data_IF_292354271530
#
_entry.id   IF_292354271530
#
_cell.length_a   1.000
_cell.length_b   1.000
_cell.length_c   1.000
_cell.angle_alpha   90.00
_cell.angle_beta   90.00
_cell.angle_gamma   90.00
#
_symmetry.space_group_name_H-M   'P 1'
#
loop_
_entity.id
_entity.type
_entity.pdbx_description
1 polymer ?
#
# COMPACT_ATOMS: atom_id res chain seq x y z
N UNK A 1 61.07 -63.74 45.28
CA UNK A 1 59.75 -63.35 45.47
C UNK A 1 59.85 -64.19 43.67
N UNK A 2 58.60 -64.84 43.84
CA UNK A 2 58.24 -65.59 42.10
C UNK A 2 58.03 -65.02 41.55
N UNK A 3 58.56 -65.53 40.37
CA UNK A 3 57.98 -65.14 38.38
C UNK A 3 56.83 -65.34 38.48
N UNK A 4 55.80 -65.51 39.18
CA UNK A 4 54.24 -65.61 39.10
C UNK A 4 54.05 -64.58 39.83
N UNK A 5 54.04 -63.89 40.61
CA UNK A 5 53.56 -62.67 41.02
C UNK A 5 53.57 -61.36 40.34
N UNK A 6 54.97 -61.19 39.49
CA UNK A 6 55.04 -60.27 38.01
C UNK A 6 54.09 -60.29 37.55
N UNK A 7 53.47 -61.57 37.11
CA UNK A 7 52.51 -61.82 35.51
C UNK A 7 51.53 -61.40 36.60
N UNK A 8 50.92 -61.48 37.86
CA UNK A 8 49.69 -61.40 38.23
C UNK A 8 49.62 -59.93 38.23
N UNK A 9 50.46 -58.96 39.12
CA UNK A 9 50.52 -57.45 38.86
C UNK A 9 50.38 -57.36 37.34
N UNK A 10 50.95 -57.52 36.39
CA UNK A 10 50.77 -56.97 35.32
C UNK A 10 49.50 -57.39 34.33
N UNK A 11 48.33 -58.54 34.81
CA UNK A 11 47.38 -58.02 34.68
C UNK A 11 46.10 -57.87 35.59
N UNK A 12 46.53 -57.53 36.57
CA UNK A 12 45.71 -56.49 37.47
C UNK A 12 46.14 -55.07 36.84
N UNK A 13 47.15 -54.60 36.58
CA UNK A 13 47.11 -53.22 35.79
C UNK A 13 46.95 -52.48 34.43
N UNK A 14 46.73 -54.31 34.06
CA UNK A 14 46.08 -54.27 32.71
C UNK A 14 44.77 -54.05 32.21
N UNK A 15 43.81 -55.01 33.37
CA UNK A 15 42.65 -54.68 33.49
C UNK A 15 42.03 -53.37 34.33
N UNK A 16 42.79 -52.86 35.15
CA UNK A 16 42.42 -51.47 35.70
C UNK A 16 43.15 -50.65 34.71
N UNK A 17 43.66 -50.32 33.55
CA UNK A 17 43.90 -49.72 32.57
C UNK A 17 42.92 -49.60 31.04
N UNK A 18 41.71 -50.33 31.29
CA UNK A 18 40.97 -51.11 30.12
C UNK A 18 39.61 -50.35 30.50
N UNK A 19 39.53 -49.02 31.11
CA UNK A 19 38.42 -48.62 32.16
C UNK A 19 38.39 -47.36 31.78
N UNK A 20 39.51 -46.81 30.87
CA UNK A 20 39.42 -45.30 30.23
C UNK A 20 37.90 -45.13 29.22
N UNK A 21 36.44 -45.34 29.88
CA UNK A 21 35.28 -44.22 29.08
C UNK A 21 35.76 -43.23 28.57
N UNK A 22 36.39 -43.22 27.09
CA UNK A 22 36.30 -42.04 26.26
C UNK A 22 35.20 -41.33 26.53
N UNK A 23 35.36 -40.54 27.30
CA UNK A 23 34.10 -39.61 27.60
C UNK A 23 33.70 -38.51 26.02
N UNK A 24 33.27 -38.81 25.11
CA UNK A 24 32.81 -38.34 24.02
C UNK A 24 32.51 -36.68 24.38
N UNK A 25 33.10 -35.78 23.57
CA UNK A 25 32.82 -34.29 24.23
C UNK A 25 32.07 -34.12 23.74
N UNK A 26 31.59 -32.96 24.85
CA UNK A 26 29.91 -32.68 24.67
C UNK A 26 29.72 -32.22 23.18
N UNK A 27 28.49 -32.04 22.60
CA UNK A 27 27.90 -31.79 21.10
C UNK A 27 26.88 -31.38 21.40
N UNK A 28 26.35 -30.14 20.62
CA UNK A 28 25.38 -29.38 20.62
C UNK A 28 24.84 -29.00 18.82
N UNK A 29 23.74 -30.63 19.10
CA UNK A 29 23.26 -30.36 17.83
C UNK A 29 21.72 -28.96 17.36
N UNK A 30 22.31 -28.05 16.68
CA UNK A 30 20.94 -26.69 16.26
C UNK A 30 20.82 -26.93 14.34
N UNK A 31 19.64 -26.39 14.34
CA UNK A 31 18.75 -26.84 12.78
C UNK A 31 19.85 -26.00 12.39
N UNK A 32 20.06 -26.72 10.99
CA UNK A 32 21.12 -26.25 9.82
C UNK A 32 20.28 -25.07 9.37
N UNK A 33 18.72 -24.31 9.06
CA UNK A 33 18.74 -23.01 8.78
C UNK A 33 18.20 -22.18 9.72
N UNK A 34 18.47 -22.68 11.64
CA UNK A 34 18.57 -21.45 12.20
C UNK A 34 16.71 -21.19 12.27
N UNK A 35 16.60 -19.67 12.19
CA UNK A 35 15.52 -18.99 12.15
C UNK A 35 14.83 -18.87 10.64
N UNK A 36 13.95 -19.37 10.74
CA UNK A 36 13.26 -18.70 9.63
C UNK A 36 12.05 -18.44 10.14
N UNK A 37 12.02 -16.75 10.13
CA UNK A 37 10.73 -15.97 10.56
C UNK A 37 9.72 -16.10 9.32
N UNK A 38 10.12 -16.28 7.68
CA UNK A 38 8.81 -15.83 6.93
C UNK A 38 8.87 -14.63 6.91
N UNK A 39 7.71 -13.89 6.37
CA UNK A 39 7.20 -12.64 6.23
C UNK A 39 6.97 -12.13 7.69
N UNK A 40 7.22 -11.41 8.22
CA UNK A 40 6.76 -10.96 9.33
C UNK A 40 5.97 -9.01 9.56
N UNK A 41 5.41 -8.20 10.29
CA UNK A 41 5.11 -7.42 10.49
C UNK A 41 6.42 -6.58 10.58
N UNK A 42 6.48 -5.43 10.06
CA UNK A 42 7.53 -4.40 10.24
C UNK A 42 6.67 -3.84 11.29
N UNK A 43 7.09 -3.01 12.25
CA UNK A 43 7.25 -2.45 13.68
C UNK A 43 5.98 -3.21 14.85
N UNK A 44 6.11 -4.41 15.01
CA UNK A 44 5.48 -5.89 15.28
C UNK A 44 6.37 -6.69 16.02
N UNK A 45 6.41 -6.72 17.43
CA UNK A 45 6.98 -7.83 17.99
C UNK A 45 7.26 -9.21 17.90
N UNK A 46 7.89 -10.25 16.78
CA UNK A 46 7.65 -11.07 16.62
C UNK A 46 9.01 -12.39 17.15
N UNK A 47 8.09 -12.97 17.78
CA UNK A 47 8.69 -14.65 18.98
C UNK A 47 8.88 -15.73 18.18
N UNK A 48 10.34 -16.53 17.65
CA UNK A 48 10.11 -17.87 17.13
C UNK A 48 10.86 -18.50 18.39
N UNK A 49 10.44 -19.76 18.47
CA UNK A 49 11.35 -20.78 19.20
C UNK A 49 12.14 -22.04 18.38
N UNK A 50 13.21 -22.44 18.62
CA UNK A 50 13.90 -23.43 18.15
C UNK A 50 14.35 -24.30 19.31
N UNK A 51 14.44 -25.96 18.90
CA UNK A 51 15.10 -26.63 20.08
C UNK A 51 16.73 -26.72 19.61
N UNK A 52 17.51 -26.69 20.43
CA UNK A 52 18.50 -27.34 21.17
C UNK A 52 18.97 -28.57 21.54
N UNK A 53 19.67 -29.24 21.15
CA UNK A 53 19.38 -31.01 21.32
C UNK A 53 21.35 -30.92 21.45
N UNK A 54 21.60 -31.88 22.95
CA UNK A 54 22.43 -32.23 23.45
C UNK A 54 22.45 -33.72 22.51
N UNK A 55 23.53 -33.94 22.12
CA UNK A 55 23.89 -35.53 21.58
C UNK A 55 24.99 -36.35 22.34
N UNK A 56 25.68 -35.19 23.07
CA UNK A 56 26.62 -36.39 23.67
C UNK A 56 26.15 -36.91 24.59
N UNK A 57 26.69 -37.78 25.54
CA UNK A 57 26.91 -38.71 26.85
C UNK A 57 26.68 -37.88 28.36
N UNK A 58 27.88 -36.48 27.65
CA UNK A 58 28.35 -35.86 29.10
C UNK A 58 27.30 -34.42 28.92
N UNK A 59 26.60 -33.69 30.18
CA UNK A 59 26.05 -32.68 30.34
C UNK A 59 27.02 -31.28 29.49
N UNK A 60 25.96 -30.40 28.88
CA UNK A 60 26.59 -29.27 28.11
C UNK A 60 26.11 -27.93 28.59
N UNK A 61 26.87 -27.41 28.44
CA UNK A 61 26.77 -26.47 29.04
C UNK A 61 27.12 -24.29 28.12
N UNK A 62 26.13 -23.80 28.36
CA UNK A 62 26.12 -22.56 27.49
C UNK A 62 26.47 -21.30 28.72
N UNK A 63 27.42 -20.42 28.47
CA UNK A 63 27.96 -19.97 28.81
C UNK A 63 27.18 -18.12 28.68
N UNK A 64 26.74 -18.17 27.59
CA UNK A 64 26.63 -17.18 26.97
C UNK A 64 25.45 -17.05 25.63
N UNK A 65 24.31 -16.65 25.83
CA UNK A 65 23.70 -16.07 24.35
C UNK A 65 23.85 -15.08 24.03
N UNK A 66 24.39 -14.88 22.77
CA UNK A 66 23.65 -13.09 21.90
C UNK A 66 23.21 -12.87 20.62
N UNK A 67 22.45 -11.89 21.10
CA UNK A 67 21.53 -11.66 19.41
C UNK A 67 22.45 -10.33 18.79
N UNK A 68 22.11 -10.09 17.43
CA UNK A 68 22.69 -9.23 17.01
C UNK A 68 21.57 -7.74 17.44
N UNK A 69 21.90 -6.94 16.64
CA UNK A 69 21.20 -5.53 17.19
C UNK A 69 19.83 -5.51 16.94
N UNK A 70 18.82 -5.29 17.95
CA UNK A 70 17.04 -5.09 17.87
C UNK A 70 16.61 -6.51 18.42
N UNK A 71 17.81 -7.53 18.02
CA UNK A 71 17.04 -8.88 18.34
C UNK A 71 17.21 -9.45 20.19
N UNK A 72 16.56 -10.03 20.83
CA UNK A 72 16.66 -10.68 22.57
C UNK A 72 16.58 -11.93 21.65
N UNK A 73 17.81 -12.91 22.18
CA UNK A 73 17.63 -14.38 22.53
C UNK A 73 17.53 -14.82 23.98
N UNK A 74 16.70 -15.78 24.18
CA UNK A 74 16.57 -16.28 25.23
C UNK A 74 16.87 -17.68 25.57
N UNK A 75 17.09 -18.57 26.53
CA UNK A 75 17.58 -19.98 26.69
C UNK A 75 16.62 -19.98 28.01
N UNK A 76 15.98 -21.64 27.68
CA UNK A 76 14.94 -22.17 28.92
C UNK A 76 15.84 -23.15 30.22
N UNK A 77 17.14 -22.92 29.81
CA UNK A 77 18.11 -23.42 30.83
C UNK A 77 19.72 -23.60 29.87
N UNK A 78 20.49 -22.86 30.38
CA UNK A 78 21.99 -22.86 30.49
C UNK A 78 23.08 -24.12 30.27
N UNK A 79 22.49 -25.24 31.17
CA UNK A 79 23.07 -26.57 31.32
C UNK A 79 21.72 -27.62 30.11
N UNK A 80 22.42 -28.05 29.60
CA UNK A 80 21.61 -29.64 28.58
C UNK A 80 21.84 -30.55 29.16
N UNK A 81 21.54 -31.52 29.80
CA UNK A 81 21.62 -32.90 30.43
C UNK A 81 21.76 -33.89 29.10
N UNK A 82 22.23 -35.39 29.08
CA UNK A 82 22.62 -36.06 28.12
C UNK A 82 20.95 -36.58 27.17
N UNK A 83 21.38 -36.01 26.15
CA UNK A 83 20.43 -36.40 25.38
C UNK A 83 18.87 -35.77 25.38
N UNK A 84 19.04 -34.69 26.46
CA UNK A 84 17.88 -33.51 26.48
C UNK A 84 17.81 -32.48 25.62
N UNK A 85 16.56 -31.67 25.44
CA UNK A 85 16.75 -30.10 24.82
C UNK A 85 16.24 -28.91 25.38
N UNK A 86 16.74 -27.65 25.18
CA UNK A 86 16.57 -26.85 25.75
C UNK A 86 15.88 -25.62 24.29
N UNK A 87 14.83 -24.88 24.73
CA UNK A 87 14.57 -24.27 24.02
C UNK A 87 14.95 -22.82 24.10
N UNK A 88 15.60 -22.16 22.98
CA UNK A 88 15.72 -21.08 22.16
C UNK A 88 15.36 -19.89 21.91
N UNK A 89 14.32 -19.19 22.26
CA UNK A 89 13.63 -17.70 21.89
C UNK A 89 14.15 -16.54 21.54
N UNK A 90 14.07 -16.40 20.21
CA UNK A 90 14.39 -15.03 19.35
C UNK A 90 13.01 -14.33 19.81
N UNK A 91 13.35 -13.26 20.27
CA UNK A 91 12.18 -11.71 19.81
C UNK A 91 13.04 -10.58 19.26
N UNK A 92 12.40 -10.27 18.28
CA UNK A 92 12.63 -9.29 17.00
C UNK A 92 11.53 -8.28 16.64
N UNK A 93 11.67 -7.14 17.04
CA UNK A 93 11.15 -6.21 16.68
C UNK A 93 11.64 -5.52 15.18
N UNK A 94 11.38 -5.91 13.93
CA UNK A 94 12.10 -4.66 12.69
C UNK A 94 11.60 -3.36 12.54
N UNK A 95 11.92 -2.70 12.90
CA UNK A 95 11.52 -0.75 13.02
C UNK A 95 11.20 -0.66 10.97
N UNK A 96 11.99 -1.31 10.29
CA UNK A 96 11.93 -1.46 8.99
C UNK A 96 11.15 -2.34 8.17
N UNK A 97 10.85 -1.99 7.06
CA UNK A 97 10.55 -3.46 6.14
C UNK A 97 11.81 -3.66 5.18
N UNK A 98 11.93 -4.81 5.27
CA UNK A 98 13.60 -5.11 4.33
C UNK A 98 13.32 -6.75 4.57
N UNK A 99 14.43 -7.35 4.37
CA UNK A 99 15.05 -8.38 4.30
C UNK A 99 15.90 -8.57 5.38
N UNK A 100 16.13 -9.80 6.31
CA UNK A 100 16.65 -9.35 7.80
C UNK A 100 17.31 -10.60 7.53
N UNK A 101 18.53 -10.00 7.68
CA UNK A 101 19.85 -11.27 8.11
C UNK A 101 20.82 -10.96 9.08
N UNK A 102 20.11 -11.09 9.99
CA UNK A 102 20.86 -11.76 11.76
C UNK A 102 21.32 -12.52 12.17
N UNK A 103 22.26 -12.67 12.72
CA UNK A 103 22.74 -14.15 14.00
C UNK A 103 22.39 -13.79 15.21
N UNK A 104 22.55 -14.92 15.96
CA UNK A 104 22.27 -15.30 17.44
C UNK A 104 23.66 -16.21 17.49
N UNK A 105 24.44 -15.76 18.34
CA UNK A 105 25.87 -16.35 18.79
C UNK A 105 25.57 -17.16 20.16
N UNK A 106 26.18 -18.62 20.42
CA UNK A 106 25.80 -19.01 21.48
C UNK A 106 27.09 -19.49 21.58
N UNK A 107 28.26 -19.38 22.66
CA UNK A 107 29.29 -19.62 23.57
C UNK A 107 28.89 -20.96 24.51
N UNK A 108 29.03 -22.09 24.13
CA UNK A 108 29.57 -23.03 25.09
C UNK A 108 30.82 -24.24 25.15
N UNK A 109 30.46 -24.81 26.35
CA UNK A 109 31.80 -26.12 26.33
C UNK A 109 31.72 -27.64 25.44
N UNK A 110 31.48 -26.99 23.64
CA UNK A 110 31.08 -27.99 22.62
C UNK A 110 32.63 -28.46 22.73
N UNK A 111 32.93 -29.78 22.37
CA UNK A 111 34.23 -30.16 22.17
C UNK A 111 34.77 -29.67 20.65
N UNK A 112 34.04 -29.53 19.42
CA UNK A 112 34.45 -29.22 18.30
C UNK A 112 34.30 -27.45 17.98
N UNK A 113 33.34 -27.19 18.42
CA UNK A 113 32.69 -25.64 18.05
C UNK A 113 32.57 -24.86 19.29
N UNK A 114 33.57 -23.73 19.85
CA UNK A 114 32.87 -23.15 21.17
C UNK A 114 32.04 -21.83 20.84
N UNK A 115 31.94 -21.44 19.83
CA UNK A 115 31.26 -20.79 19.52
C UNK A 115 30.33 -20.54 17.88
N UNK A 116 28.93 -20.98 18.57
CA UNK A 116 27.80 -21.38 17.34
C UNK A 116 27.26 -20.70 16.92
N UNK A 117 27.08 -20.03 15.86
CA UNK A 117 26.48 -19.24 14.93
C UNK A 117 25.27 -19.69 14.47
N UNK A 118 23.92 -19.18 14.68
CA UNK A 118 22.82 -19.83 14.21
C UNK A 118 21.80 -18.18 13.56
N UNK A 119 21.77 -18.82 12.15
CA UNK A 119 21.63 -17.61 11.32
C UNK A 119 19.75 -17.23 11.33
N UNK A 120 20.02 -15.84 11.40
CA UNK A 120 17.93 -15.32 11.46
C UNK A 120 17.71 -14.94 9.93
N UNK A 121 16.77 -15.11 9.65
CA UNK A 121 16.78 -15.20 8.28
C UNK A 121 14.87 -14.68 8.33
N UNK A 122 14.29 -13.89 7.18
CA UNK A 122 13.23 -13.50 7.08
C UNK A 122 13.01 -12.04 6.32
N UNK A 123 11.77 -11.74 6.41
CA UNK A 123 11.30 -10.60 5.23
C UNK A 123 10.43 -9.52 6.55
N UNK A 124 10.65 -8.60 6.40
CA UNK A 124 9.99 -7.69 7.24
C UNK A 124 9.20 -6.68 6.17
N UNK A 125 7.54 -7.38 6.21
CA UNK A 125 6.34 -6.79 5.68
C UNK A 125 6.01 -4.98 6.52
N UNK A 126 5.43 -4.15 5.46
CA UNK A 126 4.50 -3.10 5.76
C UNK A 126 3.18 -3.41 5.92
N UNK A 127 2.82 -3.60 7.26
CA UNK A 127 2.00 -4.12 7.50
C UNK A 127 0.70 -2.66 8.38
N UNK A 128 0.19 -2.36 7.05
CA UNK A 128 -1.12 -1.07 7.96
C UNK A 128 -2.01 -1.94 8.90
N UNK A 129 -1.99 -1.07 9.83
CA UNK A 129 -3.45 -2.32 11.07
C UNK A 129 -4.67 -2.28 10.22
N UNK A 130 -5.36 -2.79 10.28
CA UNK A 130 -6.91 -3.30 9.39
C UNK A 130 -7.92 -2.42 10.27
N UNK A 131 -7.76 -1.99 11.24
CA UNK A 131 -8.92 -1.47 11.70
C UNK A 131 -9.16 0.21 11.81
N UNK A 132 -7.90 0.89 11.63
CA UNK A 132 -8.05 2.16 11.53
C UNK A 132 -7.35 2.79 10.08
N UNK A 133 -6.67 2.27 9.33
CA UNK A 133 -6.27 2.61 7.78
C UNK A 133 -7.53 2.46 6.86
N UNK A 134 -8.39 1.47 7.17
CA UNK A 134 -9.87 1.01 6.73
C UNK A 134 -10.63 2.09 6.55
N UNK A 135 -11.03 2.82 7.25
CA UNK A 135 -11.84 3.71 7.60
C UNK A 135 -11.37 4.93 6.95
N UNK A 136 -10.19 5.47 7.02
CA UNK A 136 -9.39 6.43 6.02
C UNK A 136 -9.15 6.17 4.74
N UNK A 137 -8.93 5.09 4.05
CA UNK A 137 -9.27 4.94 3.09
C UNK A 137 -10.62 4.89 2.35
N UNK A 138 -11.40 4.54 2.54
CA UNK A 138 -13.07 4.51 2.27
C UNK A 138 -13.16 5.63 2.30
N UNK A 139 -12.69 6.80 3.52
CA UNK A 139 -13.33 8.61 3.73
C UNK A 139 -12.32 9.16 2.26
N UNK A 140 -10.90 8.78 1.88
CA UNK A 140 -10.08 9.36 1.24
C UNK A 140 -10.76 8.97 -0.37
N UNK A 141 -10.82 7.73 -0.73
CA UNK A 141 -11.50 7.04 -2.05
C UNK A 141 -12.77 7.86 -2.51
N UNK A 142 -13.73 8.27 -1.61
CA UNK A 142 -14.68 8.73 -1.32
C UNK A 142 -15.02 10.13 -2.17
N UNK A 143 -13.95 10.82 -0.98
CA UNK A 143 -13.87 12.28 -1.12
C UNK A 143 -13.00 12.38 -2.20
N UNK A 144 -11.98 11.67 -2.49
CA UNK A 144 -11.35 12.28 -3.93
C UNK A 144 -12.23 12.16 -5.54
N UNK A 145 -13.00 10.97 -4.96
CA UNK A 145 -14.06 10.65 -6.31
C UNK A 145 -14.93 11.56 -6.32
N UNK A 146 -15.28 11.90 -5.34
CA UNK A 146 -16.41 13.54 -5.50
C UNK A 146 -15.74 14.23 -6.15
N UNK A 147 -14.78 14.67 -5.58
CA UNK A 147 -13.59 16.09 -5.51
C UNK A 147 -13.31 16.38 -7.05
N UNK A 148 -13.43 14.81 -7.59
CA UNK A 148 -12.57 14.54 -9.23
C UNK A 148 -14.25 14.78 -9.98
N UNK A 149 -15.59 14.03 -9.50
CA UNK A 149 -16.01 14.78 -10.22
C UNK A 149 -16.92 15.68 -10.23
N UNK A 150 -16.26 16.79 -9.30
CA UNK A 150 -16.65 18.51 -9.26
C UNK A 150 -15.53 19.15 -10.36
N UNK A 151 -14.85 18.64 -10.74
CA UNK A 151 -13.39 19.17 -11.57
C UNK A 151 -14.18 19.94 -12.76
N UNK A 152 -13.44 20.84 -12.71
CA UNK A 152 -14.26 22.48 -13.66
C UNK A 152 -13.94 21.65 -15.09
N UNK A 153 -12.90 20.67 -15.40
CA UNK A 153 -12.87 19.83 -16.46
C UNK A 153 -14.59 19.11 -16.88
N UNK A 154 -14.32 17.80 -16.37
CA UNK A 154 -15.87 17.17 -16.39
C UNK A 154 -16.77 17.96 -16.25
N UNK A 155 -16.97 19.39 -15.54
CA UNK A 155 -18.27 19.72 -15.07
C UNK A 155 -18.37 20.57 -15.96
N UNK A 156 -17.36 21.16 -17.43
CA UNK A 156 -17.63 22.32 -18.49
C UNK A 156 -17.89 21.35 -19.60
N UNK A 157 -17.36 20.28 -19.49
CA UNK A 157 -18.04 19.02 -20.89
C UNK A 157 -19.21 18.27 -20.58
N UNK A 158 -19.49 18.24 -19.03
CA UNK A 158 -21.55 17.70 -18.94
C UNK A 158 -22.08 19.08 -19.28
N UNK A 159 -22.09 20.37 -19.27
CA UNK A 159 -22.94 22.01 -19.11
C UNK A 159 -22.80 21.75 -20.68
N UNK A 160 -21.50 21.78 -21.18
CA UNK A 160 -21.53 21.95 -23.04
C UNK A 160 -22.54 20.59 -23.54
N UNK A 161 -22.79 19.76 -23.47
CA UNK A 161 -23.29 18.35 -23.62
C UNK A 161 -24.68 18.57 -23.38
N UNK A 162 -24.93 18.86 -22.12
CA UNK A 162 -26.52 19.34 -21.42
C UNK A 162 -27.07 20.59 -22.24
N UNK A 163 -26.16 21.52 -23.09
CA UNK A 163 -26.58 22.42 -23.90
C UNK A 163 -26.86 22.03 -25.31
N UNK A 164 -25.92 21.13 -25.80
CA UNK A 164 -26.24 20.74 -27.34
C UNK A 164 -27.66 20.11 -26.89
N UNK A 165 -27.99 18.78 -26.14
CA UNK A 165 -29.38 18.16 -25.68
C UNK A 165 -30.63 18.98 -25.45
N UNK A 166 -30.55 20.09 -25.11
CA UNK A 166 -31.41 21.26 -24.97
C UNK A 166 -31.79 22.14 -26.19
N UNK A 167 -31.04 22.20 -27.06
CA UNK A 167 -30.90 23.22 -28.20
C UNK A 167 -31.62 22.56 -29.58
N UNK A 168 -30.72 20.71 -29.38
CA UNK A 168 -31.14 19.36 -30.51
C UNK A 168 -32.83 19.72 -29.90
N UNK A 169 -33.61 20.07 -29.25
CA UNK A 169 -34.92 20.03 -29.01
C UNK A 169 -35.62 18.81 -28.58
N UNK A 170 -34.86 18.00 -28.07
CA UNK A 170 -34.70 16.65 -27.34
C UNK A 170 -35.96 16.88 -26.43
N UNK A 171 -36.97 15.98 -26.08
CA UNK A 171 -37.71 15.62 -25.42
C UNK A 171 -36.61 15.69 -23.77
N UNK A 172 -37.80 15.55 -22.44
CA UNK A 172 -37.28 15.37 -21.21
C UNK A 172 -36.95 14.14 -21.12
N UNK A 173 -37.42 13.10 -21.31
CA UNK A 173 -37.12 11.65 -21.65
C UNK A 173 -35.83 11.17 -22.17
N UNK A 174 -35.76 12.27 -23.47
CA UNK A 174 -34.71 11.86 -24.12
C UNK A 174 -32.87 12.45 -23.74
N UNK A 175 -33.42 13.52 -22.95
CA UNK A 175 -32.29 14.19 -22.16
C UNK A 175 -31.55 13.62 -21.21
N UNK A 176 -32.88 13.29 -20.78
CA UNK A 176 -32.33 12.16 -19.10
C UNK A 176 -31.38 10.71 -19.64
N UNK A 177 -31.80 10.21 -20.88
CA UNK A 177 -31.85 8.51 -21.06
C UNK A 177 -30.31 8.58 -22.03
N UNK A 178 -30.21 9.85 -22.57
CA UNK A 178 -29.18 9.93 -22.79
C UNK A 178 -28.00 10.17 -22.05
N UNK A 179 -27.85 11.34 -20.87
CA UNK A 179 -27.21 11.65 -19.74
C UNK A 179 -27.21 10.48 -19.00
N UNK A 180 -28.10 9.25 -18.91
CA UNK A 180 -27.74 8.46 -18.25
C UNK A 180 -26.82 7.14 -18.92
N UNK A 181 -26.99 6.81 -20.04
CA UNK A 181 -26.01 6.60 -21.29
C UNK A 181 -24.47 6.65 -21.31
N UNK A 182 -24.50 8.18 -21.14
CA UNK A 182 -23.22 8.84 -21.28
C UNK A 182 -22.76 8.49 -19.40
N UNK A 183 -23.36 8.78 -18.61
CA UNK A 183 -22.54 7.93 -17.40
C UNK A 183 -22.84 7.12 -16.98
N UNK A 184 -22.83 5.85 -17.66
CA UNK A 184 -23.10 4.44 -17.95
C UNK A 184 -21.69 4.03 -18.23
N UNK A 185 -21.65 4.81 -19.69
CA UNK A 185 -20.23 4.55 -20.74
C UNK A 185 -19.10 4.86 -19.18
N UNK A 186 -18.90 5.93 -19.27
CA UNK A 186 -17.99 6.55 -18.08
C UNK A 186 -17.70 5.52 -17.11
N UNK A 187 -18.81 5.34 -16.25
CA UNK A 187 -18.10 4.15 -15.18
C UNK A 187 -17.88 3.07 -15.82
N UNK A 188 -18.39 2.16 -17.01
CA UNK A 188 -18.15 1.33 -17.93
C UNK A 188 -16.33 1.57 -17.88
N UNK A 189 -16.21 2.65 -18.75
CA UNK A 189 -14.63 3.14 -19.15
C UNK A 189 -13.62 3.30 -18.28
N UNK A 190 -13.96 3.62 -17.00
CA UNK A 190 -13.14 4.10 -15.42
C UNK A 190 -13.11 2.93 -15.02
N UNK A 191 -13.98 2.07 -14.73
CA UNK A 191 -14.11 0.85 -14.23
C UNK A 191 -12.85 -0.16 -15.17
N UNK A 192 -12.85 -0.33 -16.53
CA UNK A 192 -11.82 -1.04 -17.11
C UNK A 192 -10.47 -0.50 -17.20
N UNK A 193 -10.17 0.90 -17.20
CA UNK A 193 -9.06 1.28 -17.40
C UNK A 193 -8.61 1.05 -15.68
N UNK A 194 -9.54 1.38 -14.79
CA UNK A 194 -8.82 1.25 -13.35
C UNK A 194 -8.42 -0.19 -13.09
N UNK A 195 -9.55 -1.41 -13.43
CA UNK A 195 -8.91 -2.60 -13.59
C UNK A 195 -7.33 -3.02 -13.78
N UNK A 196 -7.19 -2.42 -15.29
CA UNK A 196 -5.92 -2.32 -16.10
C UNK A 196 -5.09 -1.16 -15.70
N UNK A 197 -5.16 -0.76 -15.08
CA UNK A 197 -4.08 0.21 -14.64
C UNK A 197 -3.59 -0.12 -12.82
N UNK A 198 -4.47 -1.29 -12.09
CA UNK A 198 -4.46 -1.82 -10.94
C UNK A 198 -3.58 -3.01 -11.34
N UNK A 199 -3.96 -3.92 -12.29
CA UNK A 199 -2.79 -4.74 -12.80
C UNK A 199 -1.52 -4.07 -12.89
N UNK A 200 -1.65 -3.46 -13.84
CA UNK A 200 -0.07 -2.79 -14.03
C UNK A 200 0.82 -1.95 -12.65
N UNK A 201 -0.01 -1.38 -11.82
CA UNK A 201 0.49 -1.10 -10.60
C UNK A 201 1.53 -2.40 -9.88
N UNK A 202 0.25 -3.60 -9.39
CA UNK A 202 0.72 -4.63 -8.69
C UNK A 202 1.42 -5.22 -9.48
N UNK A 203 2.02 -5.70 -11.28
CA UNK A 203 2.84 -5.84 -11.61
C UNK A 203 4.71 -5.10 -11.39
N UNK A 204 4.16 -3.72 -11.03
CA UNK A 204 5.27 -3.33 -10.04
C UNK A 204 5.50 -3.58 -8.52
N UNK A 205 4.83 -3.94 -8.05
CA UNK A 205 5.24 -4.02 -6.37
C UNK A 205 6.05 -5.21 -6.49
N UNK A 206 6.07 -6.29 -8.01
CA UNK A 206 6.96 -7.09 -7.50
C UNK A 206 8.86 -7.11 -7.95
N UNK A 207 8.56 -5.82 -8.38
CA UNK A 207 10.15 -4.39 -8.45
C UNK A 207 9.81 -3.86 -7.33
N UNK A 208 10.92 -3.95 -5.79
CA UNK A 208 11.05 -3.12 -5.43
C UNK A 208 11.36 -1.71 -5.16
N UNK A 209 12.22 -2.02 -6.15
CA UNK A 209 13.37 -0.50 -6.43
C UNK A 209 12.03 0.62 -7.22
N UNK A 210 12.09 -0.60 -8.38
CA UNK A 210 10.44 0.61 -9.01
C UNK A 210 9.48 0.67 -8.53
N UNK A 211 8.72 0.24 -7.73
CA UNK A 211 7.57 0.49 -6.48
C UNK A 211 8.18 1.62 -5.84
N UNK A 212 8.94 1.67 -5.68
CA UNK A 212 9.50 2.98 -4.52
C UNK A 212 9.96 4.37 -5.00
N UNK A 213 10.51 4.21 -6.03
CA UNK A 213 11.33 5.41 -7.09
C UNK A 213 9.57 5.55 -7.75
N UNK A 214 8.86 4.97 -8.53
CA UNK A 214 7.24 5.11 -8.75
C UNK A 214 6.32 6.25 -7.23
N UNK A 215 6.30 5.77 -6.82
CA UNK A 215 5.42 5.81 -5.45
C UNK A 215 6.17 7.32 -4.97
N UNK A 216 7.94 7.53 -5.06
CA UNK A 216 8.05 8.57 -4.90
C UNK A 216 7.99 9.93 -5.83
N UNK A 217 8.21 9.21 -7.07
CA UNK A 217 7.80 10.13 -8.04
C UNK A 217 6.22 10.85 -8.29
N UNK A 218 5.18 9.89 -7.87
CA UNK A 218 3.56 10.12 -7.60
C UNK A 218 3.55 11.01 -6.33
N UNK A 219 3.94 11.06 -5.20
CA UNK A 219 3.94 11.51 -4.13
C UNK A 219 4.43 13.27 -4.45
N UNK A 220 5.53 13.20 -5.01
CA UNK A 220 6.19 14.65 -5.24
C UNK A 220 5.49 15.42 -6.72
N UNK A 221 4.77 14.78 -7.82
CA UNK A 221 3.84 15.13 -8.49
C UNK A 221 2.82 15.84 -7.84
N UNK A 222 2.27 15.01 -6.94
CA UNK A 222 1.17 15.38 -6.33
C UNK A 222 1.19 16.66 -5.34
N UNK A 223 2.60 16.87 -4.70
CA UNK A 223 2.89 18.28 -3.96
C UNK A 223 2.90 19.19 -5.12
N UNK A 224 3.48 19.09 -6.07
CA UNK A 224 3.38 20.08 -7.53
C UNK A 224 1.92 20.46 -8.11
N UNK A 225 1.43 19.66 -8.41
CA UNK A 225 -0.43 19.34 -8.66
C UNK A 225 -0.81 20.50 -7.70
N UNK A 226 -1.08 20.21 -6.17
CA UNK A 226 -1.13 20.91 -4.86
C UNK A 226 -0.93 21.99 -5.54
N UNK A 227 0.24 22.90 -5.79
CA UNK A 227 1.11 24.14 -5.31
C UNK A 227 0.16 24.49 -6.80
N UNK A 228 0.10 24.35 -7.58
CA UNK A 228 -0.07 24.65 -9.26
C UNK A 228 -1.52 24.96 -9.60
N UNK A 229 -2.21 23.91 -8.46
CA UNK A 229 -3.79 23.86 -8.59
C UNK A 229 -4.03 25.24 -7.28
N UNK A 230 -3.64 25.48 -6.37
CA UNK A 230 -3.35 26.99 -5.63
C UNK A 230 -3.11 28.14 -6.78
N UNK A 231 -2.14 28.33 -7.42
CA UNK A 231 -1.70 29.04 -7.81
C UNK A 231 -2.65 29.60 -9.52
N UNK A 232 -2.86 28.22 -9.48
CA UNK A 232 -4.49 28.65 -10.97
C UNK A 232 -5.95 29.16 -10.18
N UNK A 233 -5.62 28.75 -9.10
CA UNK A 233 -7.33 29.14 -8.28
C UNK A 233 -7.14 30.92 -8.18
N UNK A 234 -5.92 30.93 -7.47
CA UNK A 234 -5.62 32.73 -7.27
C UNK A 234 -5.62 33.75 -8.86
N UNK A 235 -4.84 32.69 -9.91
CA UNK A 235 -4.92 33.40 -11.31
C UNK A 235 -6.04 33.63 -11.80
N UNK A 236 -6.76 32.89 -11.50
CA UNK A 236 -8.51 32.46 -12.15
C UNK A 236 -9.21 33.61 -11.62
N UNK A 237 -8.93 34.18 -10.06
CA UNK A 237 -9.64 34.46 -9.11
C UNK A 237 -9.31 36.19 -9.62
N UNK A 238 -8.03 36.10 -9.82
CA UNK A 238 -7.44 37.83 -10.39
C UNK A 238 -7.83 38.44 -11.83
N UNK A 239 -7.86 37.19 -12.87
CA UNK A 239 -8.33 37.52 -14.28
C UNK A 239 -9.17 37.09 -14.64
N UNK A 240 -9.97 35.93 -14.37
CA UNK A 240 -11.35 35.27 -14.46
C UNK A 240 -11.32 35.11 -15.55
N UNK A 241 -10.35 34.73 -16.60
CA UNK A 241 -10.36 34.02 -17.66
C UNK A 241 -9.99 32.55 -17.14
N UNK A 242 -10.46 31.61 -18.07
CA UNK A 242 -10.30 30.22 -18.02
C UNK A 242 -9.09 29.40 -18.91
N UNK A 243 -8.30 30.51 -19.84
CA UNK A 243 -6.83 30.22 -20.34
C UNK A 243 -5.91 30.85 -18.90
N UNK A 244 -6.31 31.46 -17.94
CA UNK A 244 -5.18 31.39 -16.84
C UNK A 244 -4.58 29.96 -16.01
N UNK A 245 -5.72 29.04 -16.14
CA UNK A 245 -5.62 28.00 -15.32
C UNK A 245 -4.65 26.99 -16.48
N UNK A 246 -3.50 26.58 -15.97
CA UNK A 246 -2.72 25.61 -16.64
C UNK A 246 -3.01 24.31 -16.24
N UNK A 247 -3.58 23.99 -15.16
CA UNK A 247 -3.92 22.10 -15.27
C UNK A 247 -5.39 22.06 -14.85
N UNK A 248 -5.19 22.13 -16.77
CA UNK A 248 -6.77 21.72 -17.42
C UNK A 248 -6.13 21.29 -18.67
N UNK A 249 -6.78 20.33 -19.15
CA UNK A 249 -6.63 19.81 -20.63
C UNK A 249 -6.49 20.74 -21.29
N UNK A 250 -5.20 20.44 -22.56
CA UNK A 250 -4.87 21.35 -23.66
C UNK A 250 -6.07 21.66 -24.21
N UNK A 251 -6.23 22.81 -25.23
CA UNK A 251 -6.99 23.60 -26.08
C UNK A 251 -7.41 22.28 -27.27
N UNK A 252 -6.41 21.96 -27.23
CA UNK A 252 -6.81 20.81 -28.61
C UNK A 252 -7.18 19.42 -28.03
N UNK A 253 -7.20 19.17 -27.00
CA UNK A 253 -7.97 18.02 -26.17
C UNK A 253 -9.65 18.41 -26.16
N UNK A 254 -9.30 19.98 -25.67
CA UNK A 254 -10.74 20.66 -25.68
C UNK A 254 -11.85 20.69 -26.69
N UNK A 255 -11.02 21.14 -27.70
CA UNK A 255 -11.78 21.16 -29.05
C UNK A 255 -12.21 19.74 -29.34
N UNK A 256 -11.22 18.81 -29.31
CA UNK A 256 -11.28 17.10 -29.94
C UNK A 256 -12.73 16.80 -29.21
N UNK A 257 -12.63 16.87 -27.75
CA UNK A 257 -13.96 16.46 -26.85
C UNK A 257 -15.29 16.97 -27.35
N UNK A 258 -14.97 18.53 -27.35
CA UNK A 258 -16.45 19.10 -28.32
C UNK A 258 -17.01 18.78 -29.64
N UNK A 259 -16.17 18.48 -30.29
CA UNK A 259 -16.16 17.81 -31.53
C UNK A 259 -16.55 16.44 -31.74
N UNK A 260 -16.27 15.89 -30.89
CA UNK A 260 -16.71 14.02 -30.32
C UNK A 260 -18.09 14.71 -29.99
N UNK A 261 -18.44 15.44 -28.73
CA UNK A 261 -19.72 15.79 -28.06
C UNK A 261 -20.27 16.36 -29.14
N UNK A 262 -20.24 16.83 -30.25
CA UNK A 262 -21.31 17.50 -31.53
C UNK A 262 -21.26 16.36 -32.16
N UNK A 263 -20.47 15.63 -32.64
CA UNK A 263 -20.80 15.05 -33.98
C UNK A 263 -21.78 13.37 -33.36
N UNK A 264 -21.49 13.04 -31.75
CA UNK A 264 -21.89 11.59 -31.57
C UNK A 264 -23.60 11.92 -31.13
N UNK A 265 -23.74 13.14 -30.64
CA UNK A 265 -25.31 14.05 -30.83
C UNK A 265 -26.01 13.86 -31.82
N UNK A 266 -25.72 13.65 -33.34
CA UNK A 266 -26.66 14.13 -34.49
C UNK A 266 -27.64 13.07 -34.87
N UNK A 267 -27.90 11.59 -33.98
CA UNK A 267 -28.35 10.52 -34.54
C UNK A 267 -30.13 10.62 -33.61
N UNK A 268 -30.84 9.91 -34.38
CA UNK A 268 -32.27 9.19 -34.01
C UNK A 268 -32.08 8.29 -32.24
N UNK A 269 -30.64 7.70 -32.66
CA UNK A 269 -30.73 6.95 -31.30
C UNK A 269 -29.98 7.65 -30.21
N UNK A 270 -30.90 8.65 -29.01
CA UNK A 270 -29.67 9.16 -27.79
C UNK A 270 -29.36 8.36 -26.88
N UNK A 271 -29.37 7.07 -27.18
CA UNK A 271 -28.95 6.53 -25.96
C UNK A 271 -27.48 5.70 -26.15
N UNK A 272 -27.65 5.21 -27.76
CA UNK A 272 -26.25 5.09 -28.30
C UNK A 272 -25.53 5.87 -28.65
N UNK A 273 -25.92 7.11 -28.99
CA UNK A 273 -25.16 8.54 -28.76
C UNK A 273 -24.56 9.05 -27.57
N UNK A 274 -25.48 8.67 -26.75
CA UNK A 274 -25.09 9.38 -25.48
C UNK A 274 -23.72 8.30 -24.84
N UNK A 275 -24.00 6.66 -24.89
CA UNK A 275 -22.90 5.76 -24.64
C UNK A 275 -21.85 6.10 -25.17
N UNK A 276 -21.75 6.03 -26.81
CA UNK A 276 -20.45 6.40 -27.32
C UNK A 276 -19.54 7.76 -27.35
N UNK A 277 -20.63 8.78 -26.95
CA UNK A 277 -20.03 9.92 -26.34
C UNK A 277 -19.50 9.81 -24.91
N UNK A 278 -20.27 9.06 -24.17
CA UNK A 278 -19.31 9.02 -22.71
C UNK A 278 -18.19 8.20 -23.04
N UNK A 279 -17.64 7.31 -23.35
CA UNK A 279 -17.02 6.40 -23.56
C UNK A 279 -15.54 7.29 -24.16
N UNK A 280 -15.81 7.77 -25.63
CA UNK A 280 -14.63 8.91 -26.00
C UNK A 280 -14.26 10.05 -25.40
N UNK A 281 -15.02 10.40 -24.59
CA UNK A 281 -15.36 11.83 -23.79
C UNK A 281 -14.40 11.08 -22.76
N UNK A 282 -14.71 10.05 -22.30
CA UNK A 282 -14.12 9.60 -21.02
C UNK A 282 -12.61 9.38 -21.35
N UNK A 283 -12.66 8.73 -22.37
CA UNK A 283 -10.93 8.34 -22.87
C UNK A 283 -10.41 9.60 -22.77
N UNK A 284 -10.81 10.60 -23.34
CA UNK A 284 -9.89 12.03 -23.62
C UNK A 284 -9.77 12.66 -22.43
N UNK A 285 -10.93 12.82 -21.37
CA UNK A 285 -10.77 13.27 -19.93
C UNK A 285 -10.10 12.86 -19.06
N UNK A 286 -9.48 11.25 -19.39
CA UNK A 286 -8.39 10.25 -18.48
C UNK A 286 -7.64 10.97 -18.47
N UNK A 287 -6.69 11.96 -19.14
CA UNK A 287 -5.86 12.48 -19.04
C UNK A 287 -5.52 13.45 -17.72
N UNK A 288 -6.66 14.53 -17.46
CA UNK A 288 -6.74 15.39 -16.37
C UNK A 288 -7.52 14.81 -15.03
N UNK A 289 -8.14 13.71 -15.32
CA UNK A 289 -8.61 13.00 -14.05
C UNK A 289 -7.40 12.26 -13.70
N UNK A 290 -6.80 11.50 -14.44
CA UNK A 290 -5.82 10.88 -14.02
C UNK A 290 -5.08 11.20 -12.83
N UNK A 291 -4.60 12.55 -12.79
CA UNK A 291 -3.86 13.35 -11.41
C UNK A 291 -4.42 13.37 -9.91
N UNK A 292 -5.83 12.69 -9.94
CA UNK A 292 -6.88 12.05 -9.03
C UNK A 292 -6.37 10.40 -8.96
N UNK A 293 -6.92 10.13 -9.97
CA UNK A 293 -7.28 8.72 -10.03
C UNK A 293 -6.06 7.84 -10.35
N UNK A 294 -5.06 7.92 -10.82
CA UNK A 294 -3.57 7.00 -10.36
C UNK A 294 -3.32 6.97 -8.82
N UNK A 295 -3.18 8.02 -8.79
CA UNK A 295 -2.88 8.27 -6.58
C UNK A 295 -3.94 7.31 -6.20
N UNK A 296 -5.10 7.56 -6.16
CA UNK A 296 -6.17 6.59 -5.14
C UNK A 296 -5.95 5.23 -6.05
N UNK A 297 -5.82 4.95 -7.22
CA UNK A 297 -5.72 3.66 -7.55
C UNK A 297 -4.30 2.80 -6.76
N UNK A 298 -3.04 4.07 -6.63
CA UNK A 298 -1.62 3.13 -5.88
C UNK A 298 -1.95 3.27 -4.78
N UNK A 299 -2.96 4.23 -3.96
CA UNK A 299 -3.14 3.84 -2.72
C UNK A 299 -3.65 2.61 -2.65
N UNK A 300 -5.19 2.44 -3.12
CA UNK A 300 -6.09 1.24 -3.15
C UNK A 300 -5.11 -0.28 -3.24
N UNK A 301 -4.08 -0.14 -4.07
CA UNK A 301 -3.58 -0.84 -4.46
C UNK A 301 -2.33 -1.58 -3.60
N UNK A 302 -1.94 -0.80 -2.55
CA UNK A 302 -1.52 -0.97 -0.88
C UNK A 302 -1.96 -1.69 -0.46
N UNK A 303 -3.75 -1.83 -0.10
CA UNK A 303 -4.32 -2.18 0.83
C UNK A 303 -3.87 -3.43 1.01
N UNK A 304 -3.57 -4.27 2.19
CA UNK A 304 -3.29 -5.96 2.26
C UNK A 304 -4.77 -6.77 2.02
N UNK A 305 -6.02 -6.80 1.83
CA UNK A 305 -6.92 -7.17 1.72
C UNK A 305 -6.84 -7.84 0.40
N UNK A 306 -6.42 -9.03 0.15
CA UNK A 306 -7.13 -9.84 -1.28
C UNK A 306 -8.20 -10.34 -1.41
N UNK A 307 -8.36 -10.13 -2.95
CA UNK A 307 -9.95 -10.66 -3.28
C UNK A 307 -10.62 -9.18 -3.63
N UNK A 308 -11.88 -9.09 -2.87
CA UNK A 308 -13.05 -8.19 -4.00
C UNK A 308 -12.86 -6.90 -3.27
N UNK A 309 -11.94 -6.67 -2.11
CA UNK A 309 -12.14 -4.87 -1.25
C UNK A 309 -11.43 -4.21 -2.73
N UNK A 310 -10.79 -4.31 -3.00
CA UNK A 310 -9.70 -3.71 -4.27
C UNK A 310 -10.80 -2.83 -5.58
N UNK A 311 -11.50 -3.85 -5.77
CA UNK A 311 -12.65 -3.31 -6.80
C UNK A 311 -14.09 -2.97 -5.90
N UNK A 312 -14.06 -3.41 -5.00
CA UNK A 312 -15.21 -2.56 -4.16
C UNK A 312 -14.85 -1.18 -4.03
N UNK A 313 -13.84 -0.83 -3.46
CA UNK A 313 -13.08 0.37 -3.52
C UNK A 313 -13.14 1.32 -4.81
N UNK A 314 -12.76 0.61 -5.99
CA UNK A 314 -12.57 1.62 -6.99
C UNK A 314 -13.94 1.58 -7.39
N UNK A 315 -15.07 0.81 -7.43
CA UNK A 315 -16.17 1.31 -7.86
C UNK A 315 -17.17 2.08 -6.83
N UNK A 316 -16.65 2.33 -5.80
CA UNK A 316 -17.01 3.69 -4.75
C UNK A 316 -16.40 4.63 -5.28
N UNK A 317 -15.29 4.83 -6.02
CA UNK A 317 -14.63 5.93 -6.41
C UNK A 317 -15.38 6.21 -7.28
N UNK A 318 -15.17 5.64 -8.63
CA UNK A 318 -16.39 5.73 -9.58
C UNK A 318 -17.40 6.12 -9.24
N UNK A 319 -18.35 5.67 -8.43
CA UNK A 319 -20.10 6.07 -7.75
C UNK A 319 -19.79 7.18 -7.38
N UNK A 320 -18.56 7.95 -7.21
CA UNK A 320 -18.64 9.05 -6.55
C UNK A 320 -18.26 9.51 -7.11
N UNK A 321 -17.65 9.85 -8.11
CA UNK A 321 -17.08 10.14 -9.59
C UNK A 321 -18.72 10.76 -9.80
N UNK A 322 -19.11 9.90 -10.88
CA UNK A 322 -20.19 9.98 -11.48
C UNK A 322 -21.61 10.94 -10.65
N UNK A 323 -21.73 10.79 -9.33
CA UNK A 323 -22.55 11.28 -8.53
C UNK A 323 -22.91 12.77 -9.04
N UNK A 324 -22.28 13.66 -9.28
CA UNK A 324 -22.26 15.06 -9.38
C UNK A 324 -22.81 15.16 -11.27
N UNK A 325 -22.62 14.29 -12.34
CA UNK A 325 -22.85 14.06 -13.62
C UNK A 325 -23.85 13.79 -13.63
N UNK A 326 -24.48 13.13 -12.82
CA UNK A 326 -25.93 12.19 -13.14
C UNK A 326 -26.87 13.62 -11.92
N UNK A 327 -26.17 14.42 -11.81
CA UNK A 327 -26.94 15.45 -10.74
C UNK A 327 -27.24 16.22 -11.73
N UNK A 328 -25.84 16.58 -12.02
CA UNK A 328 -26.32 17.49 -13.45
C UNK A 328 -27.15 17.68 -14.83
N UNK A 329 -27.17 16.65 -14.98
CA UNK A 329 -28.13 15.96 -16.26
C UNK A 329 -29.52 16.03 -15.98
N UNK A 330 -29.17 15.50 -14.56
CA UNK A 330 -31.02 15.51 -14.22
C UNK A 330 -31.24 16.96 -13.71
N UNK A 331 -30.89 18.11 -13.80
CA UNK A 331 -31.00 19.29 -13.40
C UNK A 331 -30.89 20.26 -15.09
N UNK A 332 -30.51 19.39 -15.65
CA UNK A 332 -30.43 20.11 -17.03
C UNK A 332 -31.73 19.66 -17.63
N UNK A 333 -31.74 18.75 -17.41
CA UNK A 333 -33.42 17.74 -18.46
C UNK A 333 -34.54 18.45 -17.29
N UNK A 334 -34.35 18.82 -16.03
CA UNK A 334 -35.44 19.64 -15.61
C UNK A 334 -35.81 21.04 -16.07
N UNK A 335 -34.80 21.56 -16.50
CA UNK A 335 -34.82 22.74 -17.41
C UNK A 335 -34.24 23.93 -16.87
N UNK A 336 -33.19 24.01 -15.97
CA UNK A 336 -32.35 24.68 -15.71
C UNK A 336 -31.15 25.13 -16.70
N UNK A 337 -31.44 26.30 -16.87
CA UNK A 337 -30.25 27.03 -18.23
C UNK A 337 -29.01 26.89 -17.99
N UNK A 338 -28.51 26.60 -19.49
CA UNK A 338 -27.48 26.22 -19.41
C UNK A 338 -26.50 27.54 -19.08
N UNK A 339 -26.41 28.76 -19.43
CA UNK A 339 -26.44 29.71 -19.11
C UNK A 339 -26.03 30.18 -17.09
N UNK A 340 -27.37 29.80 -16.83
CA UNK A 340 -27.08 29.67 -15.25
C UNK A 340 -25.97 28.24 -14.80
N UNK A 341 -26.75 27.09 -14.97
CA UNK A 341 -25.26 26.37 -14.67
C UNK A 341 -24.08 26.36 -15.06
N UNK A 342 -23.61 27.29 -16.36
CA UNK A 342 -22.45 27.57 -16.41
C UNK A 342 -22.09 29.06 -16.04
N UNK A 343 -22.34 30.07 -15.15
CA UNK A 343 -22.50 30.65 -14.50
C UNK A 343 -22.15 30.46 -13.05
N UNK A 344 -22.81 29.24 -12.70
CA UNK A 344 -22.60 28.81 -11.28
C UNK A 344 -20.94 28.03 -11.93
N UNK A 345 -21.19 27.25 -12.73
CA UNK A 345 -19.16 26.78 -13.10
C UNK A 345 -18.32 27.78 -12.33
N UNK A 346 -17.99 29.04 -13.42
CA UNK A 346 -17.57 30.00 -13.72
C UNK A 346 -17.42 30.21 -11.74
N UNK A 347 -18.35 30.60 -11.10
CA UNK A 347 -18.46 31.05 -9.50
C UNK A 347 -17.27 30.06 -8.87
N UNK A 348 -17.45 29.03 -9.07
CA UNK A 348 -17.23 27.78 -8.43
C UNK A 348 -15.87 27.16 -8.98
N UNK A 349 -15.20 27.47 -9.61
CA UNK A 349 -13.55 27.25 -10.46
C UNK A 349 -13.04 27.48 -9.09
N UNK A 350 -12.99 28.44 -8.60
CA UNK A 350 -11.93 29.08 -6.96
C UNK A 350 -11.91 27.67 -6.28
N UNK A 351 -13.43 27.14 -5.63
CA UNK A 351 -13.55 26.88 -4.52
C UNK A 351 -13.01 25.03 -4.70
N UNK A 352 -13.35 24.75 -6.13
CA UNK A 352 -13.18 23.77 -6.51
C UNK A 352 -11.18 23.59 -6.47
N UNK A 353 -10.66 24.35 -7.17
CA UNK A 353 -9.29 24.51 -7.40
C UNK A 353 -8.72 24.20 -5.87
N UNK A 354 -9.40 24.95 -5.17
CA UNK A 354 -8.25 24.75 -3.19
C UNK A 354 -9.00 23.40 -2.82
N UNK A 355 -10.02 22.87 -3.35
CA UNK A 355 -10.37 21.67 -2.47
C UNK A 355 -9.52 20.14 -3.23
N UNK A 356 -9.58 20.46 -4.52
CA UNK A 356 -8.26 19.44 -5.50
C UNK A 356 -6.90 19.87 -4.74
N UNK A 357 -6.48 21.02 -4.49
CA UNK A 357 -4.90 21.23 -4.30
C UNK A 357 -4.92 20.30 -2.65
N UNK A 358 -5.81 20.54 -1.70
CA UNK A 358 -5.99 19.81 -0.38
C UNK A 358 -6.37 18.38 -0.22
N UNK A 359 -7.14 17.60 -1.28
CA UNK A 359 -6.72 16.19 -2.26
C UNK A 359 -5.80 16.00 -2.35
N UNK A 360 -5.15 16.73 -3.24
CA UNK A 360 -3.61 16.12 -3.44
C UNK A 360 -2.55 16.28 -2.91
N UNK A 361 -2.66 17.06 -1.58
CA UNK A 361 -1.63 17.39 -0.26
C UNK A 361 -1.91 15.80 0.53
N UNK A 362 -3.78 15.61 0.66
CA UNK A 362 -3.64 14.39 1.60
C UNK A 362 -3.55 13.19 0.93
N UNK A 363 -3.45 12.91 -0.70
CA UNK A 363 -2.77 11.53 -1.21
C UNK A 363 -1.76 11.62 -1.13
N UNK A 364 -1.17 13.08 -1.62
CA UNK A 364 0.30 13.13 -1.78
C UNK A 364 1.39 12.63 -0.49
N UNK A 365 0.65 12.89 1.14
CA UNK A 365 1.02 12.63 2.39
C UNK A 365 1.06 11.04 2.58
N UNK A 366 -0.43 10.60 2.05
CA UNK A 366 -0.76 9.14 2.37
C UNK A 366 0.19 8.06 1.64
N UNK A 367 0.70 8.47 0.10
CA UNK A 367 1.37 7.77 -0.84
C UNK A 367 2.86 7.74 -0.84
N UNK A 368 3.38 9.20 0.12
CA UNK A 368 4.70 9.14 0.15
C UNK A 368 5.49 8.18 0.82
N UNK A 369 6.37 7.74 0.34
CA UNK A 369 7.71 6.57 0.98
C UNK A 369 8.16 6.83 2.40
N UNK A 370 7.71 5.99 4.07
CA UNK A 370 8.19 6.75 4.84
C UNK A 370 7.51 7.82 5.65
N UNK A 371 6.61 8.54 5.19
CA UNK A 371 5.43 9.27 5.97
C UNK A 371 4.22 8.62 6.66
N UNK A 372 3.97 6.98 5.83
CA UNK A 372 2.79 6.03 6.66
C UNK A 372 4.12 5.88 8.22
N UNK A 373 5.29 5.59 8.00
CA UNK A 373 5.66 5.61 9.56
C UNK A 373 6.01 6.73 10.62
N UNK A 374 6.15 7.79 9.68
CA UNK A 374 5.81 9.15 10.71
C UNK A 374 4.63 9.73 11.44
N UNK A 375 3.59 8.88 10.44
CA UNK A 375 2.23 9.29 10.69
C UNK A 375 1.63 8.12 11.91
N UNK A 376 1.85 7.09 11.87
CA UNK A 376 1.91 6.38 12.57
C UNK A 376 2.90 6.13 13.88
N UNK A 377 3.78 7.10 14.20
CA UNK A 377 4.64 7.37 14.76
C UNK A 377 3.76 8.37 15.71
N UNK A 378 3.21 9.72 14.83
CA UNK A 378 2.56 10.48 15.42
C UNK A 378 1.42 10.18 15.96
N UNK A 379 0.61 9.12 15.41
CA UNK A 379 -1.09 9.08 15.56
C UNK A 379 -0.74 8.01 17.21
N UNK A 380 0.52 6.69 17.00
CA UNK A 380 1.13 6.31 18.18
C UNK A 380 1.54 7.20 19.79
N UNK A 381 2.01 8.22 19.14
CA UNK A 381 2.57 9.10 20.45
C UNK A 381 1.61 9.83 21.14
N UNK A 382 -0.20 10.31 20.09
CA UNK A 382 -0.76 11.24 20.09
C UNK A 382 -1.40 10.38 21.38
N UNK A 383 -2.09 8.81 20.63
CA UNK A 383 -2.40 7.85 21.55
C UNK A 383 -2.31 7.43 23.01
N UNK A 384 -0.60 7.02 22.93
CA UNK A 384 -0.14 7.12 24.06
C UNK A 384 -0.05 8.00 25.18
N UNK A 385 -0.19 9.23 24.55
CA UNK A 385 -0.41 10.48 25.15
C UNK A 385 -1.79 10.11 25.90
N UNK A 386 -2.89 10.12 25.23
CA UNK A 386 -4.26 10.02 25.64
C UNK A 386 -4.68 8.94 26.31
N UNK A 387 -3.93 7.55 26.49
CA UNK A 387 -3.96 6.48 27.05
C UNK A 387 -3.00 6.44 28.35
N UNK A 388 -1.86 6.80 28.44
CA UNK A 388 -0.84 6.04 29.56
C UNK A 388 -1.19 7.50 30.44
N UNK A 389 -1.42 9.23 30.08
CA UNK A 389 -1.57 9.72 30.47
C UNK A 389 0.30 10.20 31.28
N UNK A 390 1.02 10.12 30.46
CA UNK A 390 2.26 11.06 30.60
C UNK A 390 2.58 12.03 30.16
#
# INVERSE_FOLDING_TARGET
>A
MSREGCRVLAFVFALFFSYVTAFAAPRLAVPKDGFELGEIPAGVQTSKTIELKNLSKSPLCIFKVRACCGAKATLSSMRIEPSSSAKLTLSLKPSVPGLITKQVEIVCDDGENSVVVIPVTGEAVEVYSENLASHWTVLTVLSAGFADGFNPCAFSIVIALAGILAAGGRTKKGRLLGGIAFSLASFLTYMAMGVGLMSALRAMDEMRIAHDVFMAALSTLLFILAFLSVRDAFRYRRLKEPSAIFLQLPDCVKRLIRSVAEASWSGSAVVASGFFCGFAVTLLDSLCTGQIYVPVLALISRESGGGVRPFALLALYNLAFIAPLITLFVLAASGASSDRLAHWSKRNVFPSKIAMAFVFVILGALIMPRFGGFLAKIVGDVFARRVIGV
#
